data_IF_370649837482
#
_entry.id   IF_370649837482
#
_cell.length_a   1.000
_cell.length_b   1.000
_cell.length_c   1.000
_cell.angle_alpha   90.00
_cell.angle_beta   90.00
_cell.angle_gamma   90.00
#
_symmetry.space_group_name_H-M   'P 1'
#
loop_
_entity.id
_entity.type
_entity.pdbx_description
1 polymer ?
#
# COMPACT_ATOMS: atom_id res chain seq x y z
N UNK A 1 8.61 6.92 -9.95
CA UNK A 1 7.73 7.10 -8.94
C UNK A 1 8.42 7.81 -7.78
N UNK A 2 9.38 6.87 -6.88
CA UNK A 2 10.81 7.88 -6.03
C UNK A 2 11.08 8.81 -6.61
N UNK A 3 11.57 9.26 -7.53
CA UNK A 3 11.94 10.41 -8.15
C UNK A 3 10.93 11.69 -8.01
N UNK A 4 9.48 11.60 -8.33
CA UNK A 4 8.88 12.28 -7.90
C UNK A 4 8.17 12.61 -6.76
N UNK A 5 8.09 11.67 -5.44
CA UNK A 5 8.24 11.82 -4.58
C UNK A 5 9.35 11.80 -3.64
N UNK A 6 10.62 12.50 -3.95
CA UNK A 6 11.53 12.45 -2.62
C UNK A 6 11.12 12.79 -1.51
N UNK A 7 10.75 13.40 -1.07
CA UNK A 7 10.03 13.67 0.34
C UNK A 7 9.18 12.54 1.25
N UNK A 8 8.81 11.53 0.14
CA UNK A 8 8.06 10.32 0.91
C UNK A 8 9.05 8.93 1.04
N UNK A 9 9.39 8.69 2.25
CA UNK A 9 10.60 7.22 2.70
C UNK A 9 9.82 6.21 2.59
N UNK A 10 10.67 5.32 1.74
CA UNK A 10 9.90 3.08 1.41
C UNK A 10 10.28 3.99 -0.35
N UNK A 11 9.11 3.12 -1.12
CA UNK A 11 9.29 2.53 -2.37
C UNK A 11 10.32 1.80 -2.40
N UNK A 12 10.76 0.94 -1.78
CA UNK A 12 11.90 0.16 -1.77
C UNK A 12 11.96 -0.84 -2.30
N UNK A 13 12.48 -1.84 -3.11
CA UNK A 13 12.45 -2.75 -3.89
C UNK A 13 11.60 -4.03 -2.77
N UNK A 14 10.53 -4.39 -3.57
CA UNK A 14 9.73 -5.88 -2.90
C UNK A 14 10.11 -6.79 -2.76
N UNK A 15 11.27 -7.02 -3.11
CA UNK A 15 11.89 -8.40 -2.97
C UNK A 15 12.85 -7.93 -1.67
N UNK A 16 13.12 -7.24 -1.16
CA UNK A 16 13.80 -7.17 0.24
C UNK A 16 12.58 -7.66 1.11
N UNK A 17 11.68 -8.37 0.92
CA UNK A 17 10.78 -8.65 2.05
C UNK A 17 10.66 -9.75 1.86
N UNK A 18 11.34 -10.62 0.87
CA UNK A 18 12.09 -12.15 1.46
C UNK A 18 12.95 -12.11 2.38
N UNK A 19 14.23 -10.85 2.62
CA UNK A 19 15.25 -11.22 3.49
C UNK A 19 15.11 -10.08 4.99
N UNK A 20 13.72 -9.37 4.91
CA UNK A 20 12.98 -7.92 5.68
C UNK A 20 14.64 -7.10 5.89
N UNK A 21 15.01 -6.70 5.05
CA UNK A 21 16.31 -6.19 4.97
C UNK A 21 15.76 -4.60 4.23
N UNK A 22 14.79 -4.53 4.66
CA UNK A 22 13.86 -2.91 3.95
C UNK A 22 14.89 -1.52 5.39
N UNK A 23 15.10 -0.59 4.27
CA UNK A 23 15.32 0.80 5.49
C UNK A 23 14.53 0.87 6.24
N UNK A 24 14.75 1.10 7.66
CA UNK A 24 13.93 1.86 8.79
C UNK A 24 13.66 3.11 8.23
N UNK A 25 12.13 3.32 8.27
CA UNK A 25 11.26 4.72 7.79
C UNK A 25 11.42 5.59 9.02
N UNK A 26 11.93 6.45 9.32
CA UNK A 26 12.06 7.21 10.06
C UNK A 26 11.03 8.92 10.16
N UNK A 27 10.54 9.02 8.55
CA UNK A 27 9.59 9.98 8.08
C UNK A 27 8.34 9.46 7.73
N UNK A 28 7.44 9.34 7.22
CA UNK A 28 6.10 8.94 6.65
C UNK A 28 6.65 8.31 5.55
N UNK A 29 6.01 7.11 5.09
CA UNK A 29 6.61 6.28 3.75
C UNK A 29 5.38 5.50 3.11
N UNK A 30 5.41 5.30 1.80
CA UNK A 30 4.71 4.40 1.32
C UNK A 30 5.33 3.20 0.61
N UNK A 31 5.12 1.89 0.63
CA UNK A 31 5.41 0.59 0.44
C UNK A 31 4.52 -0.06 -0.51
N UNK A 32 5.23 -0.73 -1.65
CA UNK A 32 4.74 -1.62 -1.93
C UNK A 32 5.10 -2.91 -1.19
N UNK A 33 4.37 -4.35 -0.85
CA UNK A 33 5.04 -5.28 -0.54
C UNK A 33 4.80 -6.66 -1.04
N UNK A 34 5.42 -7.60 -1.14
CA UNK A 34 4.85 -9.25 -1.63
C UNK A 34 4.80 -9.54 -0.51
N UNK A 35 3.53 -10.02 0.25
CA UNK A 35 2.90 -10.78 1.35
C UNK A 35 2.94 -12.27 1.03
N UNK A 36 3.48 -13.06 -0.05
CA UNK A 36 3.67 -14.04 -0.54
C UNK A 36 2.75 -14.21 -1.64
N UNK A 37 2.23 -15.86 -2.30
CA UNK A 37 1.70 -16.43 -2.64
C UNK A 37 1.29 -15.66 -4.24
N UNK A 38 1.91 -14.89 -4.44
CA UNK A 38 1.47 -13.69 -5.50
C UNK A 38 0.84 -12.10 -5.24
N UNK A 39 0.76 -12.06 -4.03
CA UNK A 39 -0.31 -11.21 -3.06
C UNK A 39 0.60 -9.89 -3.20
N UNK A 40 -0.02 -8.85 -3.28
CA UNK A 40 0.58 -7.35 -3.65
C UNK A 40 -0.05 -6.20 -2.88
N UNK A 41 0.18 -5.51 -1.91
CA UNK A 41 -0.88 -4.52 -1.28
C UNK A 41 -0.05 -3.38 -1.05
N UNK A 42 -0.31 -2.46 -0.43
CA UNK A 42 0.43 -1.02 -0.36
C UNK A 42 0.56 -0.56 1.14
N UNK A 43 1.34 -0.58 1.50
CA UNK A 43 1.23 0.21 3.14
C UNK A 43 1.73 1.77 3.47
N UNK A 44 1.41 2.09 3.79
CA UNK A 44 1.94 3.90 4.59
C UNK A 44 1.53 4.22 5.71
N UNK A 45 2.31 5.03 6.58
CA UNK A 45 2.25 5.87 7.35
C UNK A 45 1.86 7.65 7.02
N UNK A 46 1.60 7.77 5.65
CA UNK A 46 0.73 8.89 5.71
C UNK A 46 -0.59 8.77 6.05
N UNK A 47 -0.96 10.08 6.59
CA UNK A 47 -2.14 10.36 7.36
C UNK A 47 -2.28 9.48 8.54
N UNK A 48 -1.26 8.46 9.28
CA UNK A 48 -1.30 8.58 10.51
C UNK A 48 -1.24 9.05 11.34
N UNK A 49 -1.82 8.56 12.58
CA UNK A 49 -1.42 9.20 14.06
C UNK A 49 -0.42 8.58 14.99
N UNK A 50 0.68 9.44 14.81
CA UNK A 50 2.25 8.58 15.40
C UNK A 50 2.63 7.71 14.60
N UNK A 51 3.95 7.25 15.19
CA UNK A 51 4.90 6.47 14.40
C UNK A 51 4.47 5.23 14.73
N UNK A 52 3.74 4.40 15.52
CA UNK A 52 3.62 2.81 15.61
C UNK A 52 2.57 2.54 14.60
N UNK A 53 2.10 3.55 14.17
CA UNK A 53 0.65 3.88 13.62
C UNK A 53 0.93 3.20 11.34
N UNK A 54 0.20 2.35 11.36
CA UNK A 54 -0.14 2.27 9.27
C UNK A 54 -1.46 1.84 9.11
N UNK A 55 -1.39 2.32 7.38
CA UNK A 55 -2.34 2.15 6.79
C UNK A 55 -1.98 0.95 5.47
N UNK A 56 -2.65 0.13 5.33
CA UNK A 56 -2.56 -1.49 4.21
C UNK A 56 -3.79 -0.99 3.33
N UNK A 57 -3.69 -0.91 2.39
CA UNK A 57 -5.10 -1.29 1.82
C UNK A 57 -4.05 -2.65 0.54
N UNK A 58 -5.52 -2.89 0.91
CA UNK A 58 -5.30 -4.46 0.11
C UNK A 58 -6.34 -4.54 -0.81
N UNK A 59 -6.43 -5.30 -2.09
CA UNK A 59 -7.44 -4.80 -3.11
C UNK A 59 -8.06 -6.58 -3.24
N UNK A 60 -7.71 -7.65 -2.04
CA UNK A 60 -8.00 -8.46 -1.94
C UNK A 60 -7.74 -9.19 -0.44
N UNK A 61 -8.50 -8.23 0.32
CA UNK A 61 -8.58 -8.36 2.29
C UNK A 61 -8.86 -9.75 2.31
N UNK A 62 -7.95 -10.15 3.13
CA UNK A 62 -8.05 -11.02 4.34
C UNK A 62 -8.43 -11.33 5.52
N UNK A 63 -9.24 -11.91 6.09
CA UNK A 63 -10.14 -11.86 7.22
C UNK A 63 -8.75 -11.29 8.60
N UNK A 64 -7.57 -11.79 8.17
CA UNK A 64 -6.47 -11.93 9.48
C UNK A 64 -5.09 -11.29 8.45
N UNK A 65 -4.22 -10.53 9.58
CA UNK A 65 -2.86 -9.91 8.89
C UNK A 65 -2.05 -11.27 9.18
N UNK A 66 -1.75 -11.40 8.07
CA UNK A 66 -0.68 -12.32 7.83
C UNK A 66 0.50 -12.02 8.39
N UNK A 67 1.03 -13.54 9.03
CA UNK A 67 1.96 -13.23 9.79
C UNK A 67 3.64 -12.71 9.28
N UNK A 68 3.72 -12.87 8.05
CA UNK A 68 4.17 -12.25 7.04
C UNK A 68 4.48 -10.92 6.32
N UNK A 69 2.99 -10.22 6.35
CA UNK A 69 2.96 -8.34 6.38
C UNK A 69 3.24 -7.66 8.17
N UNK A 70 3.26 -8.49 8.74
CA UNK A 70 3.63 -8.07 10.33
C UNK A 70 5.02 -7.99 10.05
N UNK A 71 5.51 -9.24 9.91
CA UNK A 71 7.44 -8.67 9.74
C UNK A 71 7.71 -8.05 9.24
N UNK A 72 7.29 -7.79 7.60
CA UNK A 72 7.61 -6.79 6.59
C UNK A 72 7.47 -5.30 7.54
N UNK A 73 5.95 -5.08 7.94
CA UNK A 73 5.94 -4.10 8.63
C UNK A 73 6.39 -3.54 9.65
N UNK A 74 7.20 -4.53 10.38
CA UNK A 74 7.73 -3.98 11.38
C UNK A 74 9.25 -4.15 11.10
N UNK A 75 10.07 -4.23 10.25
CA UNK A 75 11.41 -4.25 9.46
C UNK A 75 10.99 -2.57 8.65
N UNK A 76 10.02 -1.98 8.45
CA UNK A 76 9.92 -0.45 8.20
C UNK A 76 10.14 0.30 9.04
N UNK A 77 9.33 0.07 10.12
CA UNK A 77 8.54 0.98 10.82
C UNK A 77 9.62 1.51 11.73
N UNK A 78 9.76 2.51 12.24
CA UNK A 78 10.56 3.12 13.02
C UNK A 78 9.70 3.06 14.26
N UNK A 79 9.91 2.63 15.36
CA UNK A 79 9.17 3.00 16.35
C UNK A 79 9.69 2.36 17.99
N UNK A 80 9.16 3.22 19.07
CA UNK A 80 9.44 2.82 20.46
C UNK A 80 8.32 1.97 21.29
N UNK A 81 6.73 2.37 20.36
CA UNK A 81 5.89 1.83 21.13
C UNK A 81 6.19 0.07 21.32
N UNK A 82 5.79 -0.70 21.89
CA UNK A 82 5.39 -2.07 22.19
C UNK A 82 4.63 -2.79 20.93
N UNK A 83 3.47 -1.92 20.46
CA UNK A 83 2.94 -2.59 19.55
C UNK A 83 2.67 -1.96 18.28
N UNK A 84 1.96 -2.61 17.06
CA UNK A 84 1.56 -1.59 16.05
C UNK A 84 0.56 -1.83 15.49
N UNK A 85 0.21 -0.31 15.51
CA UNK A 85 -1.60 -0.60 14.96
C UNK A 85 -1.25 -0.10 13.49
N UNK A 86 -2.44 -1.10 13.06
CA UNK A 86 -2.68 -1.29 11.37
C UNK A 86 -4.42 -0.65 11.26
N UNK A 87 -4.43 0.10 10.00
CA UNK A 87 -5.32 0.49 9.60
C UNK A 87 -6.55 -0.51 8.88
N UNK A 88 -6.58 -0.93 8.31
CA UNK A 88 -7.69 -1.74 7.12
C UNK A 88 -8.72 -1.16 6.53
N UNK A 89 -8.34 -0.10 5.43
CA UNK A 89 -9.92 0.34 5.36
C UNK A 89 -10.48 -0.10 4.05
N UNK A 90 -11.64 -0.08 3.88
CA UNK A 90 -12.53 -0.31 2.53
C UNK A 90 -12.17 0.08 1.43
N UNK A 91 -11.30 -0.17 0.34
CA UNK A 91 -11.35 -0.13 -1.04
C UNK A 91 -11.66 -0.77 -1.90
N UNK A 92 -11.83 -0.43 -3.17
CA UNK A 92 -12.21 -1.19 -4.16
C UNK A 92 -11.34 -2.45 -4.14
N UNK A 93 -11.85 -3.85 -4.39
CA UNK A 93 -11.98 -5.03 -4.93
C UNK A 93 -11.32 -5.26 -6.42
N UNK A 94 -10.47 -5.91 -6.68
CA UNK A 94 -10.11 -6.29 -7.61
C UNK A 94 -11.07 -7.38 -8.15
N UNK A 95 -11.29 -7.55 -9.58
CA UNK A 95 -12.19 -8.97 -9.99
C UNK A 95 -11.22 -9.88 -10.44
N UNK A 96 -10.79 -10.79 -10.00
CA UNK A 96 -9.88 -12.12 -10.05
C UNK A 96 -8.52 -12.09 -9.89
N UNK A 97 -8.24 -12.52 -9.84
CA UNK A 97 -6.66 -13.01 -9.25
C UNK A 97 -5.55 -12.32 -9.14
N UNK A 98 -5.47 -11.31 -10.51
CA UNK A 98 -4.13 -11.10 -11.41
C UNK A 98 -4.09 -9.69 -11.27
N UNK A 99 -4.59 -9.03 -10.71
CA UNK A 99 -4.01 -7.26 -10.97
C UNK A 99 -3.90 -6.94 -9.47
N UNK A 100 -3.64 -7.79 -8.25
CA UNK A 100 -2.91 -7.13 -6.91
C UNK A 100 -1.93 -6.05 -7.15
N UNK A 101 -0.93 -6.87 -8.11
CA UNK A 101 0.09 -5.79 -7.99
C UNK A 101 -0.47 -4.26 -9.03
N UNK A 102 -1.19 -4.26 -9.83
CA UNK A 102 -1.88 -2.86 -10.17
C UNK A 102 -2.84 -1.83 -9.70
N UNK A 103 -3.45 -2.98 -8.43
CA UNK A 103 -3.95 -2.24 -7.02
C UNK A 103 -3.06 -1.73 -6.26
N UNK A 104 -2.11 -2.46 -6.08
CA UNK A 104 -0.92 -1.82 -5.65
C UNK A 104 -0.53 -0.87 -5.73
N UNK A 105 0.27 -0.44 -7.10
CA UNK A 105 0.67 0.46 -7.80
C UNK A 105 -0.08 1.79 -7.64
N UNK A 106 -1.66 1.33 -8.05
CA UNK A 106 -2.59 2.79 -8.11
C UNK A 106 -2.60 2.96 -6.56
N UNK A 107 -3.22 2.39 -5.87
CA UNK A 107 -3.41 2.72 -4.64
C UNK A 107 -1.68 3.56 -3.52
N UNK A 108 -0.83 2.91 -3.66
CA UNK A 108 0.27 3.92 -3.79
C UNK A 108 0.53 5.38 -4.55
N UNK A 109 0.37 4.81 -5.73
CA UNK A 109 0.23 6.27 -6.45
C UNK A 109 -1.03 7.43 -6.11
N UNK A 110 -1.86 7.16 -5.99
CA UNK A 110 -2.85 7.90 -4.96
C UNK A 110 -2.84 8.55 -4.01
N UNK A 111 -2.19 7.92 -2.53
CA UNK A 111 -1.81 7.90 -1.44
C UNK A 111 -0.36 9.23 -1.72
N UNK A 112 0.75 8.75 -2.69
CA UNK A 112 1.42 9.60 -2.68
C UNK A 112 1.22 10.87 -3.44
N UNK A 113 0.19 10.98 -4.20
CA UNK A 113 -0.50 11.99 -4.68
C UNK A 113 -1.54 12.53 -3.62
N UNK A 114 -1.61 12.26 -2.21
CA UNK A 114 -2.20 12.95 -1.50
C UNK A 114 -3.90 12.36 -1.85
N UNK A 115 -4.31 11.63 -2.28
CA UNK A 115 -5.67 11.13 -2.61
C UNK A 115 -5.69 9.84 -1.61
N UNK A 116 -7.19 9.59 -1.36
CA UNK A 116 -7.58 8.32 -0.42
C UNK A 116 -8.35 7.71 -1.46
N UNK A 117 -7.31 6.39 -1.59
CA UNK A 117 -7.60 4.95 -2.80
C UNK A 117 -9.15 4.49 -2.57
N UNK A 118 -9.35 4.88 -0.99
CA UNK A 118 -10.58 4.05 -0.19
C UNK A 118 -12.20 5.30 -1.13
N UNK A 119 -11.70 6.25 -1.80
CA UNK A 119 -12.46 7.13 -2.44
C UNK A 119 -12.43 7.01 -3.48
N UNK A 120 -11.85 6.43 -4.10
CA UNK A 120 -11.41 6.28 -5.47
C UNK A 120 -12.01 4.91 -6.65
N UNK A 121 -12.81 4.95 -7.24
CA UNK A 121 -13.30 4.25 -8.37
C UNK A 121 -11.90 3.73 -9.51
N UNK A 122 -11.35 2.85 -9.21
CA UNK A 122 -10.08 2.57 -10.56
C UNK A 122 -10.92 1.74 -11.70
N UNK A 123 -10.21 1.93 -12.81
CA UNK A 123 -11.47 1.48 -13.73
C UNK A 123 -10.18 0.15 -14.24
N UNK A 124 -10.42 -1.26 -13.70
CA UNK A 124 -9.85 -2.15 -13.75
C UNK A 124 -9.34 -2.11 -15.06
N UNK A 125 -10.12 -2.39 -16.09
CA UNK A 125 -10.06 -2.50 -17.26
C UNK A 125 -9.06 -1.84 -17.77
N UNK A 126 -8.73 -0.73 -17.29
CA UNK A 126 -7.88 0.22 -18.50
C UNK A 126 -6.31 0.10 -17.11
N UNK A 127 -6.52 -0.41 -16.31
CA UNK A 127 -4.89 -0.33 -15.60
C UNK A 127 -3.87 -1.23 -15.99
N UNK A 128 -4.18 -2.09 -16.97
CA UNK A 128 -3.00 -2.30 -17.61
C UNK A 128 -2.20 -2.12 -18.63
N UNK A 129 -3.18 -1.44 -19.59
CA UNK A 129 -2.82 -0.59 -20.75
C UNK A 129 -2.09 0.37 -19.93
N UNK A 130 -2.84 1.19 -19.02
CA UNK A 130 -2.46 2.22 -18.55
C UNK A 130 -0.63 2.50 -17.64
N UNK A 131 -0.87 1.04 -17.13
CA UNK A 131 0.63 0.75 -16.51
C UNK A 131 1.59 0.03 -17.71
N UNK A 132 1.50 -0.41 -18.80
CA UNK A 132 2.10 -0.39 -20.16
C UNK A 132 2.79 0.89 -20.53
N UNK A 133 1.89 1.63 -20.52
CA UNK A 133 2.24 2.99 -21.33
C UNK A 133 3.14 4.27 -20.13
N UNK A 134 2.95 3.87 -18.91
CA UNK A 134 3.74 4.43 -18.14
C UNK A 134 4.82 3.71 -18.37
N UNK A 135 5.37 2.59 -18.76
CA UNK A 135 6.65 1.97 -18.39
C UNK A 135 7.08 2.59 -20.09
N UNK A 136 6.82 2.74 -20.83
CA UNK A 136 7.28 2.96 -22.37
C UNK A 136 7.28 4.52 -22.07
N UNK A 137 6.91 5.47 -21.30
CA UNK A 137 7.06 6.86 -21.33
C UNK A 137 8.01 7.16 -20.03
N UNK A 138 8.77 5.81 -19.48
CA UNK A 138 9.44 6.10 -18.29
C UNK A 138 9.03 7.14 -16.91
N UNK A 139 7.55 7.23 -16.81
CA UNK A 139 7.00 7.95 -15.93
C UNK A 139 4.85 7.67 -15.77
N UNK A 140 5.65 7.14 -14.46
CA UNK A 140 4.10 6.86 -13.82
C UNK A 140 3.41 7.81 -13.06
N UNK A 141 2.14 8.04 -14.00
CA UNK A 141 0.82 8.50 -13.63
C UNK A 141 0.55 7.96 -13.15
N UNK A 142 -0.91 8.61 -12.44
CA UNK A 142 -2.04 8.86 -11.74
C UNK A 142 -2.91 7.64 -12.10
N UNK A 143 -2.84 6.56 -11.68
CA UNK A 143 -4.38 5.48 -12.63
C UNK A 143 -5.31 5.74 -13.13
N UNK A 144 -6.29 5.34 -13.91
CA UNK A 144 -7.43 5.70 -14.37
C UNK A 144 -8.74 5.76 -13.33
N UNK A 145 -9.13 6.88 -12.58
CA UNK A 145 -10.15 6.72 -12.03
C UNK A 145 -11.70 6.78 -12.77
N UNK A 146 -12.87 6.72 -11.94
CA UNK A 146 -13.96 7.00 -12.55
C UNK A 146 -14.48 8.01 -11.58
N UNK A 147 -14.89 9.39 -11.93
CA UNK A 147 -15.16 10.63 -11.17
C UNK A 147 -16.71 10.36 -10.58
N UNK A 148 -16.97 9.61 -10.52
CA UNK A 148 -18.43 9.08 -9.97
C UNK A 148 -18.09 7.21 -9.20
N UNK A 149 -17.19 7.48 -8.37
CA UNK A 149 -17.18 6.20 -7.49
C UNK A 149 -17.86 6.39 -6.48
N UNK A 150 -19.19 5.45 -6.14
CA UNK A 150 -19.29 5.06 -4.72
C UNK A 150 -17.96 4.77 -3.96
N UNK A 151 -18.08 5.88 -3.18
CA UNK A 151 -16.95 5.61 -1.86
C UNK A 151 -16.96 4.14 -1.67
N UNK A 152 -15.91 3.34 -1.67
CA UNK A 152 -16.01 2.40 -1.16
C UNK A 152 -16.02 3.30 0.51
N UNK A 153 -16.69 3.17 1.27
CA UNK A 153 -17.17 3.84 2.62
C UNK A 153 -17.91 3.12 3.28
N UNK A 154 -16.49 1.97 3.34
CA UNK A 154 -17.42 0.35 3.92
C UNK A 154 -16.24 0.71 5.59
N UNK A 155 -16.93 0.10 6.23
CA UNK A 155 -15.70 0.58 7.39
C UNK A 155 -13.99 -0.16 7.53
N UNK A 156 -13.24 0.57 8.44
CA UNK A 156 -11.92 0.23 8.61
C UNK A 156 -12.12 -0.89 9.57
N UNK A 157 -10.94 -1.54 9.26
CA UNK A 157 -10.75 -2.76 10.40
C UNK A 157 -9.43 -2.10 10.81
N UNK A 158 -9.42 -2.02 12.35
CA UNK A 158 -8.28 -1.73 13.22
C UNK A 158 -7.20 -3.07 13.90
N UNK A 159 -6.36 -3.71 13.55
CA UNK A 159 -5.40 -4.48 14.20
C UNK A 159 -4.59 -3.92 14.55
N UNK A 160 -3.91 -4.78 16.24
CA UNK A 160 -2.79 -4.53 16.67
C UNK A 160 -1.94 -5.87 16.69
N UNK A 161 -0.54 -5.25 16.62
CA UNK A 161 0.43 -6.47 17.12
C UNK A 161 1.37 -6.29 18.07
N UNK A 162 2.39 -6.99 18.45
CA UNK A 162 3.18 -6.56 18.80
C UNK A 162 4.47 -6.40 18.36
N UNK A 163 5.99 -5.85 18.21
CA UNK A 163 6.75 -5.62 17.62
C UNK A 163 7.50 -6.33 18.21
N UNK A 164 7.63 -7.64 17.24
CA UNK A 164 8.79 -8.50 18.14
C UNK A 164 10.21 -8.25 17.84
N UNK A 165 10.71 -8.08 18.75
CA UNK A 165 12.11 -7.95 19.18
C UNK A 165 13.05 -9.16 19.09
#
# INVERSE_FOLDING_TARGET
MKEAYSHIEGLQETALGETLTFNVSKGTFVQILNVGRNHWITVTSLGCEGANHVIVYDSLPRRNLEQRLREQIAAIIYTNSRDIRVTIPTVQHQNGSKDCGLFALAFAMSVCSGQNPGSLGYIQDKLRSHHKSCLEKRYLSCFPTQCRARSCSGPSVEIRFPVFC
#
